data_IF_882853408857
#
_entry.id   IF_882853408857
#
_cell.length_a   1.000
_cell.length_b   1.000
_cell.length_c   1.000
_cell.angle_alpha   90.00
_cell.angle_beta   90.00
_cell.angle_gamma   90.00
#
_symmetry.space_group_name_H-M   'P 1'
#
loop_
_entity.id
_entity.type
_entity.pdbx_description
1 polymer ?
#
# COMPACT_ATOMS: atom_id res chain seq x y z
N UNK A 1 37.33 -10.77 -27.48
CA UNK A 1 37.87 -9.45 -26.43
C UNK A 1 36.24 -10.24 -25.57
N UNK A 2 37.11 -10.73 -24.39
CA UNK A 2 35.33 -11.69 -23.30
C UNK A 2 34.80 -9.66 -22.76
N UNK A 3 33.38 -10.18 -23.20
CA UNK A 3 32.93 -9.38 -22.70
C UNK A 3 32.42 -9.56 -21.10
N UNK A 4 33.14 -8.09 -20.48
CA UNK A 4 33.06 -7.88 -19.10
C UNK A 4 32.15 -8.31 -18.48
N UNK A 5 31.55 -8.94 -17.55
CA UNK A 5 30.85 -9.55 -16.78
C UNK A 5 30.36 -8.28 -15.25
N UNK A 6 29.73 -7.84 -15.26
CA UNK A 6 29.46 -7.24 -13.72
C UNK A 6 28.58 -7.74 -13.29
N UNK A 7 29.18 -8.04 -11.73
CA UNK A 7 28.45 -8.66 -10.43
C UNK A 7 27.82 -7.81 -9.70
N UNK A 8 26.24 -8.17 -9.34
CA UNK A 8 25.49 -6.92 -8.76
C UNK A 8 24.61 -7.49 -7.91
N UNK A 9 24.61 -6.91 -6.51
CA UNK A 9 23.71 -7.37 -5.41
C UNK A 9 22.90 -6.54 -5.59
N UNK A 10 21.58 -7.21 -5.51
CA UNK A 10 20.07 -5.99 -5.09
C UNK A 10 19.61 -6.70 -3.47
N UNK A 11 19.40 -5.91 -3.03
CA UNK A 11 19.25 -5.69 -1.34
C UNK A 11 18.26 -5.06 -1.15
N UNK A 12 16.90 -5.40 -1.09
CA UNK A 12 15.76 -4.22 -1.06
C UNK A 12 14.60 -5.02 -0.38
N UNK A 13 13.54 -4.40 0.93
CA UNK A 13 12.82 -5.19 1.22
C UNK A 13 11.90 -5.44 0.63
N UNK A 14 11.65 -6.60 0.19
CA UNK A 14 10.65 -7.28 -0.61
C UNK A 14 9.54 -7.46 0.18
N UNK A 15 9.26 -7.22 1.28
CA UNK A 15 7.87 -7.14 2.22
C UNK A 15 6.97 -5.79 1.67
N UNK A 16 7.55 -4.71 0.89
CA UNK A 16 6.95 -3.60 -0.06
C UNK A 16 6.77 -4.34 -0.84
N UNK A 17 5.82 -3.43 -1.62
CA UNK A 17 5.62 -3.49 -2.89
C UNK A 17 5.96 -2.25 -3.55
N UNK A 18 6.79 -1.30 -3.12
CA UNK A 18 7.37 -0.60 -3.77
C UNK A 18 8.47 -1.07 -3.56
N UNK A 19 9.58 -1.70 -3.24
CA UNK A 19 10.57 -2.63 -3.02
C UNK A 19 10.51 -3.64 -4.46
N UNK A 20 9.06 -4.09 -4.40
CA UNK A 20 9.13 -5.12 -5.37
C UNK A 20 9.01 -5.05 -7.09
N UNK A 21 8.57 -3.55 -6.83
CA UNK A 21 8.41 -2.84 -7.75
C UNK A 21 9.76 -2.30 -8.61
N UNK A 22 10.40 -1.77 -7.23
CA UNK A 22 11.72 -1.50 -8.31
C UNK A 22 12.49 -2.49 -8.45
N UNK A 23 12.72 -3.67 -7.89
CA UNK A 23 13.37 -4.96 -8.68
C UNK A 23 12.57 -5.34 -9.85
N UNK A 24 11.83 -5.13 -10.38
CA UNK A 24 11.05 -5.78 -11.72
C UNK A 24 11.62 -4.73 -12.59
N UNK A 25 11.76 -3.45 -12.43
CA UNK A 25 12.29 -2.22 -13.19
C UNK A 25 14.14 -2.67 -13.12
N UNK A 26 15.29 -3.16 -12.04
CA UNK A 26 16.01 -3.67 -12.32
C UNK A 26 16.37 -5.30 -13.40
N UNK A 27 15.20 -5.87 -12.97
CA UNK A 27 15.33 -7.05 -13.73
C UNK A 27 14.99 -6.48 -15.39
N UNK A 28 14.21 -5.77 -15.61
CA UNK A 28 13.58 -5.85 -16.85
C UNK A 28 15.18 -4.84 -17.95
N UNK A 29 15.88 -4.16 -16.92
CA UNK A 29 17.24 -3.64 -17.22
C UNK A 29 18.17 -4.83 -17.41
N UNK A 30 18.33 -5.98 -16.79
CA UNK A 30 18.74 -6.89 -16.48
C UNK A 30 19.12 -7.85 -18.02
N UNK A 31 17.52 -8.10 -18.11
CA UNK A 31 17.31 -8.59 -19.46
C UNK A 31 18.02 -8.20 -20.46
N UNK A 32 18.10 -6.95 -20.50
CA UNK A 32 18.64 -6.40 -21.74
C UNK A 32 20.46 -5.93 -21.79
N UNK A 33 20.72 -6.58 -20.52
CA UNK A 33 21.98 -6.29 -20.28
C UNK A 33 22.71 -7.74 -19.75
N UNK A 34 23.08 -8.28 -20.40
CA UNK A 34 23.58 -10.42 -20.35
C UNK A 34 24.86 -10.32 -19.58
N UNK A 35 25.52 -9.01 -19.65
CA UNK A 35 26.63 -9.37 -18.92
C UNK A 35 26.73 -8.54 -17.27
N UNK A 36 25.50 -8.46 -16.68
CA UNK A 36 24.68 -8.80 -15.41
C UNK A 36 24.92 -10.26 -15.11
N UNK A 37 25.78 -10.34 -13.67
CA UNK A 37 25.20 -11.52 -12.75
C UNK A 37 24.76 -10.86 -11.84
N UNK A 38 23.69 -11.00 -11.51
CA UNK A 38 22.64 -10.66 -10.34
C UNK A 38 22.51 -11.52 -9.33
N UNK A 39 22.41 -11.17 -7.96
CA UNK A 39 22.49 -11.71 -6.77
C UNK A 39 21.67 -11.05 -6.07
N UNK A 40 20.05 -11.65 -5.76
CA UNK A 40 19.38 -11.21 -4.89
C UNK A 40 19.50 -11.24 -3.55
N UNK A 41 19.33 -10.26 -2.65
CA UNK A 41 19.08 -10.31 -1.12
C UNK A 41 17.62 -10.30 -0.67
N UNK A 42 17.15 -10.88 0.04
CA UNK A 42 16.66 -10.75 0.65
C UNK A 42 16.40 -10.31 2.12
N UNK A 43 15.88 -8.94 2.93
CA UNK A 43 15.73 -8.96 3.92
C UNK A 43 14.79 -9.79 5.03
N UNK A 44 15.51 -10.82 5.20
CA UNK A 44 14.36 -12.04 5.67
C UNK A 44 15.20 -11.74 7.01
N UNK A 45 14.81 -12.15 8.30
CA UNK A 45 14.78 -12.31 9.86
C UNK A 45 15.66 -13.81 10.11
N UNK A 46 15.08 -14.58 9.50
CA UNK A 46 16.24 -15.59 9.43
C UNK A 46 16.80 -15.69 8.27
N UNK A 47 18.31 -15.41 8.80
CA UNK A 47 19.67 -15.50 7.79
C UNK A 47 19.99 -16.85 7.17
N UNK A 48 18.84 -17.97 6.61
CA UNK A 48 19.30 -18.70 6.42
C UNK A 48 19.98 -18.38 4.73
N UNK A 49 20.56 -17.61 5.02
CA UNK A 49 21.46 -17.18 4.08
C UNK A 49 21.52 -17.60 2.98
N UNK A 50 21.03 -17.11 1.35
CA UNK A 50 21.68 -16.89 0.54
C UNK A 50 23.34 -16.53 0.73
N UNK A 51 24.36 -17.67 1.25
CA UNK A 51 25.01 -17.44 1.54
C UNK A 51 26.27 -17.07 0.58
N UNK A 52 26.65 -15.92 0.18
CA UNK A 52 27.44 -15.47 -1.03
C UNK A 52 28.54 -16.57 -0.86
N UNK A 53 28.97 -17.52 -2.30
CA UNK A 53 29.88 -18.00 -2.17
C UNK A 53 31.18 -16.69 -2.07
N UNK A 54 32.03 -17.33 -0.75
CA UNK A 54 33.31 -15.98 -0.58
C UNK A 54 33.84 -16.03 -1.96
N UNK A 55 34.17 -16.40 -2.46
CA UNK A 55 35.15 -16.31 -3.83
C UNK A 55 33.76 -15.02 -4.68
N UNK A 56 32.77 -14.77 -4.60
CA UNK A 56 31.42 -14.24 -5.39
C UNK A 56 31.66 -12.75 -4.59
N UNK A 57 32.46 -11.66 -5.15
CA UNK A 57 32.63 -10.37 -5.11
C UNK A 57 32.37 -9.48 -5.93
N UNK A 58 31.43 -8.39 -5.45
CA UNK A 58 30.31 -7.86 -6.29
C UNK A 58 30.62 -6.64 -6.86
N UNK A 59 30.89 -6.04 -8.33
CA UNK A 59 31.06 -4.75 -8.50
C UNK A 59 30.42 -4.01 -8.13
N UNK A 60 29.54 -3.94 -7.93
CA UNK A 60 28.01 -3.29 -7.73
C UNK A 60 27.12 -3.62 -6.91
N UNK A 61 26.35 -2.97 -6.03
CA UNK A 61 25.00 -2.74 -5.42
C UNK A 61 23.90 -1.92 -5.59
N UNK A 62 23.14 -2.32 -5.84
CA UNK A 62 21.46 -1.58 -5.18
C UNK A 62 20.93 -2.08 -4.27
N UNK A 63 20.92 -1.18 -3.02
CA UNK A 63 20.13 -1.51 -1.49
C UNK A 63 19.36 0.07 -1.31
N UNK A 64 18.63 -0.71 0.04
CA UNK A 64 17.78 0.31 0.38
C UNK A 64 18.35 0.43 2.29
N UNK A 65 17.97 1.37 2.64
CA UNK A 65 18.44 1.68 4.13
C UNK A 65 19.99 1.35 4.39
N UNK A 66 20.55 1.48 3.50
CA UNK A 66 22.21 0.81 3.80
C UNK A 66 22.64 1.26 4.98
N UNK A 67 22.67 2.76 5.72
CA UNK A 67 23.03 3.39 6.51
C UNK A 67 22.28 2.92 7.64
N UNK A 68 21.69 2.47 7.93
CA UNK A 68 20.90 2.03 9.17
C UNK A 68 20.89 0.29 9.56
N UNK A 69 22.14 0.46 9.14
CA UNK A 69 22.68 -1.45 9.75
C UNK A 69 23.86 -1.01 9.48
N UNK A 70 24.74 -2.01 10.50
CA UNK A 70 26.45 -2.04 10.59
C UNK A 70 27.20 -2.82 8.96
N UNK A 71 26.43 -3.91 8.50
CA UNK A 71 27.34 -4.68 7.55
C UNK A 71 26.52 -3.36 5.96
N UNK A 72 25.22 -2.50 6.24
CA UNK A 72 25.30 -1.58 5.43
C UNK A 72 26.50 -0.68 4.92
N UNK A 73 26.93 0.06 6.09
CA UNK A 73 27.85 0.76 6.19
C UNK A 73 29.08 0.23 6.23
N UNK A 74 29.35 -0.81 6.87
CA UNK A 74 30.68 -1.19 6.28
C UNK A 74 30.39 -1.81 4.24
N UNK A 75 29.70 -1.91 3.55
CA UNK A 75 29.36 -1.91 2.24
C UNK A 75 29.53 -0.73 1.43
N UNK A 76 29.06 -0.32 2.34
CA UNK A 76 28.93 1.82 1.99
C UNK A 76 30.73 2.43 1.75
N UNK A 77 31.16 1.59 2.68
CA UNK A 77 32.62 1.92 3.27
C UNK A 77 33.50 1.54 2.09
N UNK A 78 33.30 0.59 1.52
CA UNK A 78 33.94 -0.15 0.33
C UNK A 78 34.41 0.93 -0.66
N UNK A 79 35.73 1.40 -0.77
CA UNK A 79 35.86 2.68 -2.04
C UNK A 79 36.20 2.02 -3.08
N UNK A 80 36.10 0.71 -3.22
CA UNK A 80 35.86 0.01 -4.98
C UNK A 80 34.81 -0.12 -4.73
N UNK A 81 33.77 -0.61 -4.08
CA UNK A 81 32.26 -0.95 -4.83
C UNK A 81 31.69 0.55 -5.21
N UNK A 82 31.02 0.16 -6.17
CA UNK A 82 29.82 0.95 -6.99
C UNK A 82 28.02 0.71 -6.45
N UNK A 83 27.71 2.14 -6.27
CA UNK A 83 26.20 1.84 -5.25
C UNK A 83 25.47 2.53 -5.78
N UNK A 84 24.05 2.08 -5.68
CA UNK A 84 22.90 2.79 -6.08
C UNK A 84 21.79 2.69 -4.63
N UNK A 85 21.59 3.96 -3.81
CA UNK A 85 20.71 3.65 -2.61
C UNK A 85 19.28 4.30 -2.86
N UNK A 86 18.52 3.59 -2.66
CA UNK A 86 16.73 3.90 -2.59
C UNK A 86 17.15 4.40 -1.08
N UNK A 87 16.34 5.63 -1.20
CA UNK A 87 16.89 6.12 0.30
C UNK A 87 15.70 7.61 0.45
N UNK A 88 14.89 6.95 2.34
CA UNK A 88 14.38 7.92 2.34
C UNK A 88 15.05 9.38 2.90
N UNK A 89 16.18 9.48 2.98
CA UNK A 89 16.91 10.27 3.65
C UNK A 89 18.39 10.49 2.76
N UNK A 90 18.79 11.75 2.72
CA UNK A 90 19.75 11.94 2.17
C UNK A 90 20.90 11.21 3.07
N UNK A 91 21.99 10.69 1.99
CA UNK A 91 23.26 10.23 3.25
C UNK A 91 23.82 10.91 3.40
N UNK A 92 24.74 11.01 4.77
CA UNK A 92 25.92 11.97 5.41
C UNK A 92 26.63 12.58 3.97
N UNK A 93 27.44 13.30 4.31
CA UNK A 93 28.21 14.50 3.23
C UNK A 93 29.69 13.70 3.00
N UNK A 94 29.60 13.09 3.96
CA UNK A 94 31.27 11.84 3.87
C UNK A 94 30.99 10.45 3.26
N UNK A 95 29.51 10.32 2.34
CA UNK A 95 29.54 8.83 1.68
C UNK A 95 29.35 8.94 0.29
N UNK A 96 30.33 10.46 -0.01
CA UNK A 96 29.76 10.78 -1.54
C UNK A 96 30.59 10.19 -2.55
N UNK A 97 31.34 9.66 -3.00
CA UNK A 97 32.05 9.88 -4.08
C UNK A 97 31.66 8.42 -4.90
N UNK A 98 31.62 7.18 -4.90
CA UNK A 98 31.17 6.26 -5.28
C UNK A 98 29.45 6.13 -5.89
N UNK A 99 28.56 6.82 -5.08
CA UNK A 99 27.30 6.32 -4.95
C UNK A 99 26.51 6.98 -5.27
N UNK A 100 25.65 6.34 -5.87
CA UNK A 100 23.94 7.27 -6.20
C UNK A 100 22.87 7.12 -5.13
N UNK A 101 22.48 8.12 -5.35
CA UNK A 101 20.96 8.32 -4.57
C UNK A 101 20.08 8.19 -4.74
N UNK A 102 18.51 7.45 -4.85
CA UNK A 102 17.00 7.62 -5.57
C UNK A 102 16.43 7.55 -4.16
N UNK A 103 15.32 8.26 -4.95
CA UNK A 103 14.63 9.12 -3.81
C UNK A 103 12.80 9.40 -4.29
N UNK A 104 11.85 9.22 -4.00
CA UNK A 104 11.04 10.03 -3.98
C UNK A 104 10.76 11.28 -3.99
N UNK A 105 9.74 12.01 -5.44
CA UNK A 105 9.80 13.47 -5.65
C UNK A 105 8.35 13.64 -4.53
N UNK A 106 9.14 13.92 -3.19
CA UNK A 106 8.16 14.21 -2.41
C UNK A 106 7.48 15.79 -2.24
N UNK A 107 8.39 16.79 -3.12
CA UNK A 107 6.99 17.83 -3.70
C UNK A 107 5.96 17.85 -4.75
N UNK A 108 6.45 16.60 -5.45
CA UNK A 108 5.72 16.49 -6.45
C UNK A 108 4.37 15.65 -5.71
N UNK A 109 4.72 14.75 -4.74
CA UNK A 109 3.68 13.88 -4.13
C UNK A 109 2.89 15.05 -3.42
N UNK A 110 2.99 15.90 -2.79
CA UNK A 110 2.48 16.85 -1.91
C UNK A 110 1.62 17.85 -2.76
N UNK A 111 2.28 18.28 -3.68
CA UNK A 111 1.52 19.11 -4.88
C UNK A 111 0.22 17.99 -5.79
N UNK A 112 0.48 17.07 -5.83
CA UNK A 112 -0.15 16.49 -5.93
C UNK A 112 -1.76 15.80 -5.57
N UNK A 113 -1.32 15.50 -4.27
CA UNK A 113 -2.19 15.58 -3.06
C UNK A 113 -3.31 16.86 -2.43
N UNK A 114 -2.49 18.11 -2.85
CA UNK A 114 -3.28 19.37 -2.63
C UNK A 114 -4.30 19.29 -3.86
N UNK A 115 -3.57 19.13 -4.99
CA UNK A 115 -4.74 19.62 -6.10
C UNK A 115 -5.63 18.86 -6.40
N UNK A 116 -6.00 17.50 -6.17
CA UNK A 116 -6.79 16.35 -5.49
C UNK A 116 -7.57 16.95 -4.75
N UNK A 117 -7.53 17.38 -3.63
CA UNK A 117 -8.48 17.97 -2.41
C UNK A 117 -8.80 19.16 -2.87
N UNK A 118 -8.21 20.24 -3.58
CA UNK A 118 -8.88 21.60 -4.04
C UNK A 118 -9.62 21.04 -5.08
N UNK A 119 -9.43 20.17 -6.19
CA UNK A 119 -10.19 19.84 -7.32
C UNK A 119 -11.97 18.96 -6.90
N UNK A 120 -11.73 18.32 -5.59
CA UNK A 120 -12.59 17.80 -4.39
C UNK A 120 -14.11 19.46 -3.76
N UNK A 121 -12.99 20.20 -3.71
CA UNK A 121 -13.79 21.49 -3.24
C UNK A 121 -13.60 21.72 -1.69
N UNK A 122 -12.07 20.59 -0.72
CA UNK A 122 -11.81 21.09 0.23
C UNK A 122 -11.38 22.28 0.53
N UNK A 123 -11.65 22.78 1.62
CA UNK A 123 -10.86 23.71 2.27
C UNK A 123 -10.17 23.75 3.64
N UNK A 124 -10.61 22.36 4.07
CA UNK A 124 -9.45 22.26 5.31
C UNK A 124 -8.50 21.10 4.96
N UNK A 125 -7.39 20.91 5.37
CA UNK A 125 -6.23 20.20 5.09
C UNK A 125 -5.90 19.61 6.08
N UNK A 126 -5.57 18.35 6.42
CA UNK A 126 -4.87 17.79 7.42
C UNK A 126 -3.62 17.09 7.26
N UNK A 127 -2.68 16.83 7.65
CA UNK A 127 -1.22 15.94 7.54
C UNK A 127 -0.86 14.91 8.47
N UNK A 128 -0.80 13.67 8.42
CA UNK A 128 -0.63 12.94 9.20
C UNK A 128 0.96 11.84 9.13
N UNK A 129 1.77 12.25 9.69
CA UNK A 129 3.06 11.34 9.39
C UNK A 129 3.16 10.07 9.99
N UNK A 130 4.51 9.68 10.19
CA UNK A 130 4.89 8.67 11.05
C UNK A 130 5.32 8.74 12.65
N UNK A 131 5.43 7.98 13.36
CA UNK A 131 5.57 7.66 14.92
C UNK A 131 6.64 9.00 15.32
N UNK A 132 7.96 8.83 14.52
CA UNK A 132 9.30 8.92 14.49
C UNK A 132 9.29 10.48 14.09
N UNK A 133 8.84 10.79 13.53
CA UNK A 133 8.81 12.51 12.61
C UNK A 133 10.16 11.90 11.42
N UNK A 134 10.43 10.48 11.14
CA UNK A 134 11.54 10.41 9.99
C UNK A 134 11.53 12.09 9.00
N UNK A 135 12.93 12.21 8.15
CA UNK A 135 13.11 13.42 7.57
C UNK A 135 12.09 12.83 6.47
N UNK A 136 12.34 12.38 6.25
CA UNK A 136 11.39 12.11 5.09
C UNK A 136 9.99 12.22 4.78
N UNK A 137 9.42 11.96 5.56
CA UNK A 137 8.12 12.63 6.45
C UNK A 137 7.81 14.10 7.25
N UNK A 138 8.77 14.33 7.58
CA UNK A 138 8.79 15.93 7.71
C UNK A 138 9.09 16.65 6.03
N UNK A 139 9.86 15.72 5.26
CA UNK A 139 10.34 16.57 3.70
C UNK A 139 8.34 16.55 3.05
N UNK A 140 8.06 15.84 2.82
CA UNK A 140 6.72 15.56 2.79
C UNK A 140 6.01 16.78 3.49
N UNK A 141 5.55 16.90 4.87
CA UNK A 141 4.71 17.93 5.56
C UNK A 141 5.08 19.14 5.06
N UNK A 142 6.41 19.52 5.04
CA UNK A 142 7.20 20.87 4.60
C UNK A 142 6.53 21.01 3.53
N UNK A 143 6.79 19.95 2.11
CA UNK A 143 5.97 20.37 0.77
C UNK A 143 4.75 20.83 0.42
N UNK A 144 4.12 20.05 1.86
CA UNK A 144 2.27 20.00 1.77
C UNK A 144 1.94 21.30 2.45
N UNK A 145 2.95 22.03 3.39
CA UNK A 145 2.48 23.40 3.87
C UNK A 145 2.79 24.35 3.11
N UNK A 146 3.53 24.15 2.32
CA UNK A 146 4.23 25.38 1.51
C UNK A 146 3.09 25.18 0.40
N UNK A 147 2.74 24.03 -0.54
CA UNK A 147 1.76 24.38 -1.45
C UNK A 147 0.56 24.91 -1.13
N UNK A 148 0.21 24.41 0.20
CA UNK A 148 -1.29 24.71 0.79
C UNK A 148 -0.88 26.25 1.32
N UNK A 149 0.14 26.89 1.55
CA UNK A 149 -0.04 28.35 2.01
C UNK A 149 0.15 29.17 0.88
N UNK A 150 0.77 28.69 -0.17
CA UNK A 150 0.63 29.49 -2.08
C UNK A 150 -0.57 29.54 -2.25
N UNK A 151 -1.52 28.71 -1.79
CA UNK A 151 -2.77 28.34 -2.33
C UNK A 151 -3.61 29.08 -1.45
N UNK A 152 -3.18 29.57 -0.24
CA UNK A 152 -4.00 30.60 0.65
C UNK A 152 -4.56 29.58 2.07
N UNK A 153 -4.30 28.72 2.40
CA UNK A 153 -4.54 27.72 3.46
C UNK A 153 -4.07 27.11 4.45
N UNK A 154 -3.99 26.76 5.74
CA UNK A 154 -4.00 26.17 6.55
C UNK A 154 -3.19 25.11 6.73
N UNK A 155 -2.67 24.54 7.34
CA UNK A 155 -2.32 22.70 7.54
C UNK A 155 -2.55 22.59 8.78
N UNK A 156 -3.40 21.64 9.42
CA UNK A 156 -3.69 20.90 10.23
C UNK A 156 -2.77 19.63 10.32
N UNK A 157 -1.58 19.64 11.50
CA UNK A 157 -0.21 18.40 11.78
C UNK A 157 -1.15 17.90 13.05
N UNK A 158 -1.04 16.33 12.87
CA UNK A 158 -1.12 15.33 13.82
C UNK A 158 0.55 15.58 14.25
N UNK A 159 -0.15 15.50 15.49
CA UNK A 159 1.33 15.34 16.36
C UNK A 159 1.14 14.13 17.28
N UNK A 160 2.15 12.79 17.00
CA UNK A 160 2.31 12.15 17.82
C UNK A 160 2.95 12.19 19.51
N UNK A 161 2.12 12.01 20.55
CA UNK A 161 2.31 12.14 21.74
C UNK A 161 3.40 11.25 22.40
N UNK A 162 4.37 11.99 23.04
CA UNK A 162 5.78 11.37 23.12
C UNK A 162 5.69 10.24 24.02
N UNK A 163 4.38 9.63 24.69
CA UNK A 163 3.87 8.09 25.14
C UNK A 163 3.97 7.62 24.22
N UNK A 164 3.16 7.92 22.91
CA UNK A 164 3.03 6.68 22.39
C UNK A 164 4.02 5.48 21.46
N UNK A 165 5.63 6.58 21.58
CA UNK A 165 6.53 5.90 21.46
C UNK A 165 6.72 4.32 22.16
N UNK A 166 6.25 4.15 23.52
CA UNK A 166 5.59 3.02 23.84
C UNK A 166 4.40 2.52 24.22
N UNK A 167 3.32 3.18 23.58
CA UNK A 167 2.56 3.04 24.33
C UNK A 167 1.30 3.04 22.90
N UNK A 168 0.45 2.51 22.43
CA UNK A 168 0.29 1.95 21.33
C UNK A 168 -1.27 2.33 21.36
N UNK A 169 -1.78 2.35 22.40
CA UNK A 169 -3.08 2.77 23.17
C UNK A 169 -3.21 4.47 22.91
N UNK A 170 -2.27 5.36 23.88
CA UNK A 170 -1.87 6.15 23.79
C UNK A 170 -2.09 7.16 22.22
N UNK A 171 -1.08 6.38 21.46
CA UNK A 171 -1.52 7.36 19.92
C UNK A 171 -3.29 6.57 19.28
N UNK A 172 -3.71 5.93 19.80
CA UNK A 172 -4.90 4.99 19.37
C UNK A 172 -5.78 6.51 19.55
N UNK A 173 -6.18 6.72 20.96
CA UNK A 173 -6.61 7.76 21.56
C UNK A 173 -6.44 9.41 21.16
N UNK A 174 -4.99 9.56 21.14
CA UNK A 174 -4.87 10.69 20.65
C UNK A 174 -5.02 10.93 19.08
N UNK A 175 -4.69 10.20 18.19
CA UNK A 175 -5.23 10.22 17.10
C UNK A 175 -6.45 10.29 16.75
N UNK A 176 -7.59 10.00 17.49
CA UNK A 176 -9.32 9.75 17.35
C UNK A 176 -9.57 11.19 18.18
N UNK A 177 -9.01 11.53 18.82
CA UNK A 177 -9.37 12.67 19.12
C UNK A 177 -9.43 13.70 18.23
N UNK A 178 -7.77 14.14 17.85
CA UNK A 178 -7.25 14.56 16.81
C UNK A 178 -8.46 14.91 15.10
N UNK A 179 -8.82 13.61 14.95
CA UNK A 179 -9.31 13.45 13.85
C UNK A 179 -10.66 14.19 13.94
N UNK A 180 -11.35 13.63 15.32
CA UNK A 180 -12.85 14.21 15.74
C UNK A 180 -12.74 15.51 15.45
N UNK A 181 -11.71 16.05 16.12
CA UNK A 181 -11.77 17.59 16.60
C UNK A 181 -10.96 18.31 14.93
N UNK A 182 -11.07 17.88 13.78
CA UNK A 182 -10.86 18.50 12.54
C UNK A 182 -12.18 19.27 12.27
N UNK A 183 -11.98 20.07 11.60
CA UNK A 183 -13.21 20.75 10.61
C UNK A 183 -13.39 19.98 9.10
N UNK A 184 -14.83 20.04 9.33
CA UNK A 184 -15.29 19.15 8.18
C UNK A 184 -16.20 19.54 7.50
N UNK A 185 -15.84 19.96 5.69
CA UNK A 185 -15.02 18.33 5.83
C UNK A 185 -13.51 19.00 5.29
N UNK A 186 -12.80 18.01 5.33
CA UNK A 186 -11.88 17.74 5.71
C UNK A 186 -11.03 16.22 4.75
N UNK A 187 -9.88 17.35 4.31
CA UNK A 187 -8.83 16.11 3.25
C UNK A 187 -7.26 15.86 4.27
N UNK A 188 -7.60 14.47 5.37
CA UNK A 188 -6.00 14.63 5.36
C UNK A 188 -5.44 13.59 4.83
N UNK A 189 -3.84 14.11 4.32
CA UNK A 189 -2.59 13.30 3.83
C UNK A 189 -2.44 12.33 4.45
N UNK A 190 -1.99 11.00 4.38
CA UNK A 190 -1.24 10.12 5.07
C UNK A 190 -0.07 10.19 4.65
N UNK A 191 1.38 9.89 5.26
CA UNK A 191 2.54 9.85 4.49
C UNK A 191 2.98 8.96 4.40
N UNK A 192 1.91 7.63 4.20
CA UNK A 192 2.14 6.51 3.23
C UNK A 192 0.66 5.78 3.58
N UNK A 193 0.55 4.50 3.22
CA UNK A 193 -1.18 3.79 3.11
C UNK A 193 -1.09 2.86 4.36
N UNK A 194 -0.31 2.65 5.17
CA UNK A 194 -0.25 2.05 6.38
C UNK A 194 -1.01 2.85 7.18
N UNK A 195 -0.57 4.12 7.42
CA UNK A 195 -0.93 5.44 8.11
C UNK A 195 -2.13 5.80 7.56
N UNK A 196 -2.87 5.69 6.23
CA UNK A 196 -4.14 6.22 5.84
C UNK A 196 -5.07 4.95 6.35
N UNK A 197 -4.67 3.61 6.36
CA UNK A 197 -5.45 2.72 6.91
C UNK A 197 -5.98 3.26 8.22
N UNK A 198 -4.89 3.54 9.41
CA UNK A 198 -5.21 3.89 10.49
C UNK A 198 -6.06 4.77 10.82
N UNK A 199 -6.02 5.95 9.64
CA UNK A 199 -7.34 6.85 10.15
C UNK A 199 -8.52 6.35 9.50
N UNK A 200 -8.63 5.58 8.53
CA UNK A 200 -9.94 5.09 7.81
C UNK A 200 -10.51 3.86 9.14
N UNK A 201 -9.59 3.13 9.79
CA UNK A 201 -10.20 2.31 10.87
C UNK A 201 -10.91 3.01 12.27
N UNK A 202 -10.07 4.41 12.27
CA UNK A 202 -10.37 5.41 13.29
C UNK A 202 -11.73 5.86 12.67
N UNK A 203 -12.34 6.57 12.01
CA UNK A 203 -13.02 6.84 11.50
C UNK A 203 -14.45 6.41 10.79
N UNK A 204 -13.84 4.90 10.49
CA UNK A 204 -15.14 3.84 10.91
C UNK A 204 -15.39 3.81 11.98
N UNK A 205 -14.72 3.58 13.32
CA UNK A 205 -15.48 3.13 14.86
C UNK A 205 -15.66 4.74 15.09
N UNK A 206 -15.70 5.78 14.94
CA UNK A 206 -15.76 6.90 15.63
C UNK A 206 -17.49 7.25 14.62
N UNK A 207 -18.00 6.55 13.51
CA UNK A 207 -18.59 6.96 12.77
C UNK A 207 -18.74 8.21 11.40
N UNK A 208 -17.35 8.73 11.31
CA UNK A 208 -16.83 9.56 10.73
C UNK A 208 -17.17 9.02 9.33
N UNK A 209 -17.89 9.73 8.25
CA UNK A 209 -17.96 9.35 7.48
C UNK A 209 -17.33 9.93 6.26
N UNK A 210 -16.55 8.49 5.52
CA UNK A 210 -15.59 8.70 4.18
C UNK A 210 -15.91 8.33 2.70
N UNK A 211 -16.06 9.36 1.98
CA UNK A 211 -15.38 10.32 1.96
C UNK A 211 -16.07 11.43 2.43
N UNK A 212 -17.17 11.35 2.61
CA UNK A 212 -18.21 12.94 2.88
C UNK A 212 -17.89 14.02 4.10
N UNK A 213 -17.23 13.63 4.97
CA UNK A 213 -16.55 14.36 6.21
C UNK A 213 -15.53 14.45 6.27
N UNK A 214 -14.58 13.38 5.44
CA UNK A 214 -13.26 13.43 5.68
C UNK A 214 -12.65 12.53 4.82
N UNK A 215 -11.91 13.26 3.72
CA UNK A 215 -11.67 12.01 2.28
C UNK A 215 -9.63 11.93 3.35
N UNK A 216 -9.47 10.66 2.67
CA UNK A 216 -8.48 10.35 3.30
C UNK A 216 -7.55 9.36 2.27
N UNK A 217 -6.34 10.08 1.99
CA UNK A 217 -5.04 9.70 0.63
C UNK A 217 -4.17 9.10 1.16
N UNK A 218 -3.54 7.82 0.89
CA UNK A 218 -2.21 7.25 1.23
C UNK A 218 -1.71 7.61 0.38
N UNK A 219 -0.07 7.47 -0.38
CA UNK A 219 0.96 6.98 -0.87
C UNK A 219 1.48 5.77 -0.56
N UNK A 220 1.97 5.29 -1.89
CA UNK A 220 2.82 3.84 -2.31
C UNK A 220 1.98 2.92 -2.97
N UNK A 221 0.25 3.57 -3.40
CA UNK A 221 -0.27 2.36 -3.84
C UNK A 221 -0.72 0.89 -3.47
N UNK A 222 -0.06 0.75 -2.43
CA UNK A 222 0.06 -0.78 -1.78
C UNK A 222 -1.16 -1.52 -1.41
N UNK A 223 -0.95 -2.63 -2.88
CA UNK A 223 -2.64 -2.83 -3.09
C UNK A 223 -3.28 -3.84 -2.25
N UNK A 224 -2.41 -4.56 -1.25
CA UNK A 224 -2.80 -5.19 -0.25
C UNK A 224 -3.79 -3.95 0.87
N UNK A 225 -3.11 -3.41 1.08
CA UNK A 225 -3.61 -2.26 1.93
C UNK A 225 -5.00 -1.35 1.12
N UNK A 226 -4.48 -0.80 0.20
CA UNK A 226 -5.61 0.21 -0.53
C UNK A 226 -6.74 -0.42 -0.84
N UNK A 227 -6.69 -2.20 -0.89
CA UNK A 227 -8.22 -2.79 -1.54
C UNK A 227 -8.82 -3.34 -0.24
N UNK A 228 -7.88 -3.64 0.63
CA UNK A 228 -8.78 -4.02 1.55
C UNK A 228 -9.42 -3.16 2.75
N UNK A 229 -9.09 -1.91 2.73
CA UNK A 229 -9.76 -0.94 3.37
C UNK A 229 -10.82 -0.97 3.37
N UNK A 230 -12.16 0.03 3.98
CA UNK A 230 -13.35 -0.01 4.30
C UNK A 230 -13.55 1.54 4.81
N UNK A 231 -13.40 2.48 3.53
CA UNK A 231 -13.80 2.32 2.54
C UNK A 231 -12.82 2.18 1.77
N UNK A 232 -12.45 1.76 0.50
CA UNK A 232 -10.98 1.31 -0.08
C UNK A 232 -10.36 2.72 -0.09
N UNK A 233 -9.17 2.76 -0.10
CA UNK A 233 -8.33 3.92 -0.09
C UNK A 233 -7.26 4.12 -1.16
N UNK A 234 -7.57 5.30 -1.63
CA UNK A 234 -7.14 6.43 -2.73
C UNK A 234 -5.59 6.56 -2.31
N UNK A 235 -4.48 6.38 -2.91
CA UNK A 235 -3.26 6.49 -3.12
C UNK A 235 -2.63 7.07 -4.44
N UNK A 236 -1.46 8.30 -4.02
CA UNK A 236 -0.70 8.24 -4.57
C UNK A 236 0.49 7.07 -5.01
N UNK A 237 0.45 6.87 -6.28
CA UNK A 237 1.77 5.98 -6.90
C UNK A 237 2.70 6.53 -7.34
N UNK A 238 3.57 6.48 -6.89
CA UNK A 238 5.11 6.63 -7.08
C UNK A 238 5.66 5.58 -8.56
N UNK A 239 6.31 5.86 -9.57
CA UNK A 239 6.42 4.60 -10.69
C UNK A 239 7.95 4.11 -9.94
N UNK A 240 7.81 3.29 -9.26
CA UNK A 240 8.86 2.44 -8.16
C UNK A 240 9.70 2.01 -9.38
N UNK A 241 8.76 1.39 -10.42
CA UNK A 241 9.33 0.50 -11.54
C UNK A 241 10.13 1.15 -12.65
N UNK A 242 9.96 1.99 -13.22
CA UNK A 242 11.05 3.22 -13.66
C UNK A 242 11.96 4.11 -12.96
N UNK A 243 11.87 4.01 -11.23
CA UNK A 243 13.03 4.17 -10.49
C UNK A 243 14.49 3.37 -9.96
N UNK A 244 13.61 1.57 -10.13
CA UNK A 244 14.30 0.55 -10.30
C UNK A 244 15.18 0.34 -11.88
N UNK A 245 14.48 1.01 -12.86
CA UNK A 245 15.00 0.82 -14.04
C UNK A 245 16.64 1.69 -14.37
N UNK A 246 15.75 3.08 -13.50
CA UNK A 246 16.71 4.28 -13.91
C UNK A 246 17.66 3.97 -12.42
N UNK A 247 17.95 3.89 -11.64
CA UNK A 247 18.96 2.83 -10.80
C UNK A 247 19.68 1.64 -11.21
N UNK A 248 19.24 0.84 -12.05
CA UNK A 248 20.01 -0.30 -12.48
C UNK A 248 20.98 0.58 -13.33
N UNK A 249 20.27 0.93 -14.62
CA UNK A 249 21.13 2.52 -15.65
C UNK A 249 22.14 3.27 -14.78
N UNK A 250 21.99 3.61 -13.94
CA UNK A 250 23.17 4.76 -12.84
C UNK A 250 24.07 3.36 -12.75
N UNK A 251 23.72 2.76 -12.12
CA UNK A 251 24.70 1.81 -11.43
C UNK A 251 25.40 1.10 -12.62
N UNK A 252 24.76 0.84 -13.37
CA UNK A 252 25.81 0.16 -15.69
C UNK A 252 26.85 1.77 -15.90
N UNK A 253 26.46 2.44 -15.26
CA UNK A 253 27.13 3.79 -16.14
C UNK A 253 28.31 3.84 -15.40
N UNK A 254 27.99 3.91 -14.00
CA UNK A 254 29.28 3.41 -13.04
C UNK A 254 30.41 2.61 -13.15
N UNK A 255 29.76 1.54 -13.16
CA UNK A 255 30.38 0.25 -13.17
C UNK A 255 31.34 0.29 -14.62
N UNK A 256 30.54 0.80 -15.88
CA UNK A 256 31.29 1.10 -16.58
C UNK A 256 32.48 2.64 -16.97
N UNK A 257 32.64 3.03 -16.10
CA UNK A 257 33.75 3.87 -16.12
C UNK A 257 32.89 5.27 -16.41
N UNK A 258 31.83 5.43 -16.48
CA UNK A 258 30.67 6.80 -17.14
C UNK A 258 30.42 7.57 -15.80
N UNK A 259 30.47 9.16 -16.19
CA UNK A 259 30.26 9.46 -14.73
C UNK A 259 28.84 10.39 -15.05
N UNK A 260 28.26 9.46 -14.03
CA UNK A 260 26.72 9.81 -13.82
C UNK A 260 26.33 11.58 -13.82
N UNK A 261 25.41 12.06 -14.92
CA UNK A 261 25.34 13.84 -14.26
C UNK A 261 24.85 14.22 -13.29
N UNK A 262 23.53 13.51 -12.62
CA UNK A 262 23.01 13.66 -11.56
C UNK A 262 23.93 12.53 -10.32
N UNK A 263 23.93 13.58 -9.12
CA UNK A 263 24.20 12.46 -7.77
C UNK A 263 22.78 11.96 -7.18
N UNK A 264 21.80 12.94 -7.71
CA UNK A 264 20.57 12.13 -7.08
C UNK A 264 19.24 12.11 -8.05
N UNK A 265 18.57 10.73 -8.36
CA UNK A 265 17.92 10.31 -9.32
C UNK A 265 16.46 10.52 -8.27
N UNK A 266 15.09 10.98 -9.32
CA UNK A 266 14.17 11.25 -8.65
C UNK A 266 13.09 9.99 -9.18
N UNK A 267 12.40 9.56 -8.24
CA UNK A 267 11.29 8.72 -8.65
C UNK A 267 9.97 9.70 -9.01
N UNK A 268 9.65 9.56 -10.31
CA UNK A 268 8.34 10.51 -10.54
C UNK A 268 6.99 9.77 -9.93
N UNK A 269 6.11 9.88 -10.40
CA UNK A 269 4.45 9.82 -9.93
C UNK A 269 3.90 9.13 -10.91
N UNK A 270 3.24 8.41 -11.02
CA UNK A 270 2.31 7.49 -11.89
C UNK A 270 0.80 8.24 -12.13
N UNK A 271 0.41 8.86 -10.87
CA UNK A 271 -0.91 9.60 -10.63
C UNK A 271 -1.30 8.86 -9.42
N UNK A 272 -2.65 9.33 -9.22
CA UNK A 272 -3.42 9.22 -8.18
C UNK A 272 -4.19 7.79 -8.56
N UNK A 273 -4.04 6.69 -7.91
CA UNK A 273 -5.34 5.87 -8.01
C UNK A 273 -6.47 5.91 -7.11
N UNK A 274 -7.49 6.91 -7.69
CA UNK A 274 -8.23 6.75 -6.71
C UNK A 274 -9.70 5.99 -6.79
N UNK A 275 -9.85 5.63 -5.45
CA UNK A 275 -10.59 4.90 -4.62
C UNK A 275 -11.81 5.10 -3.66
N UNK A 276 -12.23 4.84 -3.04
CA UNK A 276 -13.67 5.41 -2.27
C UNK A 276 -13.54 5.90 -1.47
N UNK A 277 -12.01 6.78 -0.81
CA UNK A 277 -11.91 6.86 0.18
C UNK A 277 -11.67 9.01 0.25
N UNK A 278 -11.73 9.11 -1.14
CA UNK A 278 -11.32 10.32 -2.08
C UNK A 278 -12.41 10.62 -2.91
N UNK A 279 -12.93 9.85 -3.62
CA UNK A 279 -14.05 9.63 -4.48
C UNK A 279 -15.03 10.59 -4.13
N UNK A 280 -15.56 12.01 -4.66
CA UNK A 280 -16.30 12.59 -4.66
C UNK A 280 -17.78 12.19 -5.46
N UNK A 281 -18.49 11.64 -3.94
CA UNK A 281 -19.69 10.89 -4.54
C UNK A 281 -20.85 11.88 -3.94
N UNK A 282 -20.53 13.54 -3.95
CA UNK A 282 -21.90 14.19 -4.09
C UNK A 282 -22.87 13.77 -5.12
N UNK A 283 -23.90 12.81 -4.10
CA UNK A 283 -25.20 12.92 -4.84
C UNK A 283 -25.55 11.47 -5.08
N UNK A 284 -24.70 10.49 -5.93
CA UNK A 284 -24.72 9.00 -5.63
C UNK A 284 -23.52 8.14 -5.50
N UNK A 285 -22.72 8.39 -5.38
CA UNK A 285 -21.99 7.72 -5.02
C UNK A 285 -21.36 7.58 -3.27
N UNK A 286 -21.93 8.46 -2.31
CA UNK A 286 -22.36 8.46 -1.08
C UNK A 286 -23.53 7.08 -1.18
N UNK A 287 -24.37 6.83 -1.76
CA UNK A 287 -24.96 5.84 -1.51
C UNK A 287 -24.67 4.01 -1.90
N UNK A 288 -23.49 4.64 -3.07
CA UNK A 288 -22.87 3.00 -3.40
C UNK A 288 -22.18 2.92 -2.33
N UNK A 289 -21.49 3.76 -1.86
CA UNK A 289 -20.56 3.26 -0.51
C UNK A 289 -21.55 2.82 0.83
N UNK A 290 -22.18 3.22 1.11
CA UNK A 290 -22.95 3.04 2.17
C UNK A 290 -23.77 1.62 1.81
N UNK A 291 -24.16 1.44 0.87
CA UNK A 291 -24.41 0.09 -0.06
C UNK A 291 -23.69 -0.94 0.53
N UNK A 292 -22.49 -0.45 -0.16
CA UNK A 292 -21.49 -1.56 -0.04
C UNK A 292 -21.06 -1.78 1.58
N UNK A 293 -21.00 -1.25 2.21
CA UNK A 293 -20.86 -0.94 3.89
C UNK A 293 -21.90 -1.80 4.48
N UNK A 294 -23.26 -1.18 4.16
CA UNK A 294 -24.17 -2.46 4.59
C UNK A 294 -24.02 -3.55 4.37
N UNK A 295 -24.32 -3.49 3.24
CA UNK A 295 -23.68 -5.76 2.39
C UNK A 295 -22.86 -6.31 3.20
N UNK A 296 -21.44 -5.35 3.65
CA UNK A 296 -20.41 -6.61 4.40
C UNK A 296 -20.62 -6.65 5.61
N UNK A 297 -21.53 -5.61 6.39
CA UNK A 297 -21.76 -5.52 7.86
C UNK A 297 -22.88 -6.77 8.06
N UNK A 298 -24.05 -7.04 6.69
CA UNK A 298 -25.05 -7.49 6.64
C UNK A 298 -25.38 -8.70 6.20
N UNK A 299 -24.56 -8.92 5.28
CA UNK A 299 -24.97 -10.51 3.99
C UNK A 299 -24.76 -11.46 4.50
N UNK A 300 -24.52 -11.84 5.48
CA UNK A 300 -25.05 -13.16 6.79
C UNK A 300 -26.37 -13.18 6.98
N UNK A 301 -26.60 -12.17 7.58
CA UNK A 301 -28.02 -12.01 7.90
C UNK A 301 -29.51 -12.08 7.02
N UNK A 302 -29.52 -12.84 5.67
CA UNK A 302 -29.90 -13.00 4.43
C UNK A 302 -30.48 -12.00 3.49
N UNK A 303 -29.38 -10.84 3.87
CA UNK A 303 -30.43 -9.62 3.17
C UNK A 303 -30.69 -9.57 2.11
N UNK A 304 -31.46 -8.93 1.23
CA UNK A 304 -31.82 -8.75 -0.29
C UNK A 304 -31.34 -7.70 -0.77
N UNK A 305 -31.05 -7.21 -2.39
CA UNK A 305 -31.08 -6.29 -2.88
C UNK A 305 -32.25 -4.65 -2.15
N UNK A 306 -33.59 -5.13 -2.28
CA UNK A 306 -34.65 -4.76 -1.85
C UNK A 306 -33.80 -4.21 -0.20
N UNK A 307 -33.82 -5.01 0.79
CA UNK A 307 -32.94 -4.19 1.55
C UNK A 307 -31.95 -3.54 2.00
N UNK A 308 -30.63 -3.64 0.93
CA UNK A 308 -29.90 -2.28 0.33
C UNK A 308 -30.66 -1.45 0.52
N UNK A 309 -31.81 -1.46 -0.88
CA UNK A 309 -32.51 -0.13 -0.91
C UNK A 309 -32.57 0.44 -0.14
N UNK A 310 -33.39 0.04 0.94
CA UNK A 310 -34.36 0.59 1.69
C UNK A 310 -33.73 1.16 2.82
N UNK A 311 -32.36 0.59 3.07
CA UNK A 311 -31.53 0.79 4.16
C UNK A 311 -30.85 2.00 3.50
N UNK A 312 -30.56 2.44 2.35
CA UNK A 312 -29.89 3.49 1.71
C UNK A 312 -30.36 4.67 1.29
N UNK A 313 -31.75 4.75 0.53
CA UNK A 313 -32.56 5.09 0.52
C UNK A 313 -33.03 5.48 -1.38
N UNK A 314 -33.44 5.94 -1.89
CA UNK A 314 -33.62 6.18 -2.94
C UNK A 314 -34.30 5.10 -4.27
N UNK A 315 -34.10 5.17 -5.53
CA UNK A 315 -34.40 4.49 -6.44
C UNK A 315 -33.39 3.16 -6.67
N UNK A 316 -34.22 1.96 -6.81
CA UNK A 316 -33.29 0.60 -6.86
C UNK A 316 -32.54 0.85 -8.38
N UNK A 317 -33.73 1.10 -9.45
CA UNK A 317 -32.61 1.36 -10.87
C UNK A 317 -31.21 2.18 -10.71
N UNK A 318 -31.38 3.57 -9.86
CA UNK A 318 -30.66 4.09 -10.16
C UNK A 318 -29.33 3.53 -9.05
N UNK A 319 -29.30 3.28 -7.87
CA UNK A 319 -28.64 2.44 -7.07
C UNK A 319 -27.52 1.37 -7.53
N UNK A 320 -28.24 0.44 -8.20
CA UNK A 320 -28.19 -0.56 -8.74
C UNK A 320 -27.26 -0.05 -9.95
N UNK A 321 -27.40 0.99 -11.08
CA UNK A 321 -26.22 1.61 -12.50
C UNK A 321 -25.65 2.36 -11.54
N UNK A 322 -25.40 2.78 -10.52
CA UNK A 322 -24.14 3.67 -9.89
C UNK A 322 -22.91 2.82 -9.35
N UNK A 323 -23.58 1.23 -8.39
CA UNK A 323 -23.37 0.49 -8.15
C UNK A 323 -22.11 -0.41 -9.09
N UNK A 324 -22.91 -0.64 -10.14
CA UNK A 324 -22.43 -1.06 -11.17
C UNK A 324 -21.32 -0.53 -12.35
N UNK A 325 -21.62 0.72 -12.01
CA UNK A 325 -20.68 1.92 -12.79
C UNK A 325 -19.00 2.20 -11.80
N UNK A 326 -19.53 1.88 -10.67
CA UNK A 326 -18.54 2.04 -9.44
C UNK A 326 -17.23 0.90 -9.31
N UNK A 327 -18.38 -0.87 -9.41
CA UNK A 327 -17.57 -1.48 -8.82
C UNK A 327 -17.67 -2.59 -10.19
N UNK A 328 -18.17 -2.60 -11.49
CA UNK A 328 -18.23 -3.42 -12.08
C UNK A 328 -19.04 -4.18 -11.80
N UNK A 329 -19.78 -4.44 -11.00
CA UNK A 329 -21.06 -5.92 -10.80
C UNK A 329 -21.97 -5.12 -10.15
N UNK A 330 -22.96 -6.30 -9.81
CA UNK A 330 -24.63 -6.17 -9.21
C UNK A 330 -24.27 -6.19 -8.04
N UNK A 331 -25.39 -5.25 -7.35
CA UNK A 331 -25.29 -5.27 -6.01
C UNK A 331 -25.46 -6.92 -5.33
N UNK A 332 -26.39 -7.73 -6.07
CA UNK A 332 -26.72 -9.14 -5.83
C UNK A 332 -25.59 -9.52 -5.97
N UNK A 333 -24.60 -9.62 -6.74
CA UNK A 333 -23.26 -10.21 -7.00
C UNK A 333 -22.49 -9.89 -6.06
N UNK A 334 -22.63 -8.65 -5.25
CA UNK A 334 -21.81 -8.23 -3.97
C UNK A 334 -22.20 -9.20 -2.37
N UNK A 335 -23.31 -9.16 -2.40
CA UNK A 335 -23.67 -9.54 -1.39
C UNK A 335 -23.45 -11.62 -1.49
N UNK A 336 -23.14 -12.05 -2.78
CA UNK A 336 -22.90 -13.57 -2.55
C UNK A 336 -21.22 -13.43 -2.66
N UNK A 337 -20.64 -12.65 -3.26
CA UNK A 337 -18.96 -12.68 -3.01
C UNK A 337 -19.18 -12.14 -1.52
N UNK A 338 -19.56 -11.38 -0.75
CA UNK A 338 -18.98 -11.71 0.77
C UNK A 338 -19.46 -12.85 1.99
N UNK A 339 -20.69 -13.00 1.02
CA UNK A 339 -21.07 -14.91 1.63
C UNK A 339 -19.90 -15.54 1.83
N UNK A 340 -19.62 -15.60 -0.02
CA UNK A 340 -18.44 -16.06 -0.56
C UNK A 340 -17.03 -16.63 0.47
N UNK A 341 -16.94 -15.58 0.56
CA UNK A 341 -15.61 -15.20 1.53
C UNK A 341 -15.88 -15.70 3.08
N UNK A 342 -16.83 -15.13 3.57
CA UNK A 342 -17.43 -15.79 4.63
C UNK A 342 -17.36 -17.20 4.71
N UNK A 343 -18.15 -17.87 4.18
CA UNK A 343 -17.86 -19.55 3.63
C UNK A 343 -15.78 -19.66 3.58
N UNK A 344 -15.73 -19.45 2.91
CA UNK A 344 -14.08 -19.51 3.02
C UNK A 344 -13.29 -19.58 4.42
N UNK A 345 -13.56 -18.19 5.58
CA UNK A 345 -13.35 -18.15 6.51
C UNK A 345 -13.52 -19.79 7.73
N UNK A 346 -15.15 -19.66 7.47
CA UNK A 346 -15.45 -20.94 8.34
C UNK A 346 -14.93 -22.28 7.87
N UNK A 347 -14.99 -22.32 6.72
CA UNK A 347 -13.77 -23.46 6.08
C UNK A 347 -12.63 -23.68 6.75
N UNK A 348 -11.89 -22.86 6.73
CA UNK A 348 -10.73 -22.64 7.66
C UNK A 348 -10.56 -22.91 9.16
N UNK A 349 -11.13 -22.17 9.71
CA UNK A 349 -11.60 -22.13 11.22
C UNK A 349 -12.49 -23.29 11.95
N UNK A 350 -13.24 -23.84 11.06
CA UNK A 350 -14.23 -24.64 11.96
C UNK A 350 -14.67 -26.03 10.87
N UNK A 351 -15.38 -27.10 12.10
CA UNK A 351 -15.17 -28.69 11.11
C UNK A 351 -17.01 -28.64 10.78
N UNK A 352 -17.44 -27.40 10.93
CA UNK A 352 -19.53 -27.37 10.92
C UNK A 352 -19.23 -28.01 9.38
N UNK A 353 -20.33 -29.12 9.29
CA UNK A 353 -20.83 -29.38 8.10
C UNK A 353 -21.33 -28.17 7.18
N UNK A 354 -21.08 -28.96 5.54
CA UNK A 354 -21.23 -27.91 4.81
C UNK A 354 -22.45 -26.78 4.75
N UNK A 355 -23.46 -27.85 4.89
CA UNK A 355 -25.21 -27.20 5.06
C UNK A 355 -25.09 -26.42 5.97
N UNK A 356 -24.76 -26.79 7.44
CA UNK A 356 -25.29 -25.91 8.43
C UNK A 356 -23.70 -24.20 7.95
N UNK A 357 -22.79 -24.31 7.34
CA UNK A 357 -22.13 -22.97 6.72
C UNK A 357 -23.03 -22.41 5.73
N UNK A 358 -23.72 -23.01 5.24
CA UNK A 358 -24.72 -22.27 3.70
C UNK A 358 -25.56 -22.16 4.76
N UNK A 359 -26.26 -22.22 5.61
CA UNK A 359 -27.46 -21.93 6.71
C UNK A 359 -26.81 -20.71 7.74
N UNK A 360 -25.34 -20.62 7.81
CA UNK A 360 -24.93 -19.67 8.97
C UNK A 360 -24.16 -18.19 8.03
N UNK A 361 -24.02 -18.51 6.31
CA UNK A 361 -24.37 -17.52 5.35
C UNK A 361 -25.34 -16.95 4.44
N UNK A 362 -26.47 -17.25 4.99
CA UNK A 362 -27.68 -16.99 4.01
C UNK A 362 -27.66 -17.71 3.52
N UNK A 363 -27.07 -18.83 2.45
CA UNK A 363 -27.21 -19.41 0.98
C UNK A 363 -28.42 -20.65 1.17
N UNK A 364 -29.31 -20.42 0.08
CA UNK A 364 -30.44 -21.35 0.92
C UNK A 364 -30.30 -22.76 0.61
N UNK A 365 -29.53 -22.95 0.17
CA UNK A 365 -28.82 -24.94 0.54
C UNK A 365 -27.68 -25.10 0.44
N UNK A 366 -27.15 -26.26 0.49
CA UNK A 366 -25.55 -26.41 0.71
C UNK A 366 -25.16 -27.22 -0.95
N UNK A 367 -26.12 -27.29 -1.57
CA UNK A 367 -25.98 -27.50 -3.19
C UNK A 367 -25.77 -26.38 -3.68
N UNK A 368 -26.26 -25.82 -3.45
CA UNK A 368 -26.23 -23.56 -4.63
C UNK A 368 -24.64 -23.53 -3.86
N UNK A 369 -24.78 -23.48 -2.38
CA UNK A 369 -23.61 -23.06 -1.92
C UNK A 369 -21.83 -23.65 -2.73
N UNK A 370 -22.21 -24.93 -2.60
CA UNK A 370 -21.12 -26.06 -3.47
C UNK A 370 -20.57 -25.57 -5.21
N UNK A 371 -21.70 -25.20 -5.77
CA UNK A 371 -22.13 -24.62 -7.10
C UNK A 371 -21.46 -23.40 -7.24
N UNK A 372 -21.58 -22.48 -5.96
CA UNK A 372 -21.10 -21.33 -6.55
C UNK A 372 -19.21 -20.67 -5.87
N UNK A 373 -19.40 -22.05 -5.06
CA UNK A 373 -18.19 -21.72 -4.49
C UNK A 373 -16.89 -22.49 -5.23
N UNK A 374 -17.43 -23.68 -5.56
CA UNK A 374 -16.13 -23.63 -7.37
C UNK A 374 -16.07 -22.73 -8.46
N UNK A 375 -17.11 -22.56 -8.90
CA UNK A 375 -17.57 -21.09 -9.66
C UNK A 375 -16.56 -20.31 -9.75
N UNK A 376 -16.78 -19.85 -8.16
CA UNK A 376 -15.89 -19.03 -7.50
C UNK A 376 -14.40 -18.96 -7.51
N UNK A 377 -13.94 -20.51 -6.53
CA UNK A 377 -12.77 -20.35 -6.24
C UNK A 377 -12.15 -21.23 -6.98
N UNK A 378 -12.47 -22.44 -7.82
CA UNK A 378 -11.99 -23.40 -8.57
C UNK A 378 -11.29 -24.30 -7.98
N UNK A 379 -12.35 -24.43 -6.71
CA UNK A 379 -12.07 -25.64 -5.64
C UNK A 379 -13.21 -26.55 -5.37
N UNK A 380 -13.56 -27.61 -4.59
CA UNK A 380 -14.54 -27.95 -3.91
C UNK A 380 -14.44 -27.31 -2.91
N UNK A 381 -15.32 -26.80 -1.54
CA UNK A 381 -15.01 -26.55 -0.35
C UNK A 381 -14.65 -27.89 0.69
N UNK A 382 -14.37 -28.95 0.13
CA UNK A 382 -14.22 -30.25 0.58
C UNK A 382 -12.78 -30.14 0.37
N UNK A 383 -12.26 -30.23 -0.74
CA UNK A 383 -10.97 -29.91 -0.82
C UNK A 383 -10.05 -28.41 -0.36
N UNK A 384 -10.91 -27.45 -0.45
CA UNK A 384 -9.84 -26.07 0.22
C UNK A 384 -10.10 -26.24 1.67
N UNK A 385 -10.83 -26.88 2.68
CA UNK A 385 -10.91 -27.44 3.69
C UNK A 385 -10.09 -28.31 4.11
N UNK A 386 -9.45 -29.41 3.63
CA UNK A 386 -8.35 -30.06 3.29
C UNK A 386 -7.31 -29.46 3.28
N UNK A 387 -6.70 -28.75 2.21
CA UNK A 387 -5.93 -27.89 1.92
C UNK A 387 -5.55 -26.91 2.71
N UNK A 388 -6.52 -26.50 3.86
CA UNK A 388 -6.12 -25.07 4.56
C UNK A 388 -6.16 -26.09 5.98
N UNK A 389 -6.00 -27.06 6.44
CA UNK A 389 -6.18 -28.06 7.95
C UNK A 389 -4.38 -28.20 7.60
N UNK A 390 -4.50 -29.05 6.48
CA UNK A 390 -2.63 -29.81 5.86
C UNK A 390 -1.38 -28.86 6.47
N UNK A 391 -1.97 -27.25 6.16
CA UNK A 391 -0.76 -26.23 6.30
C UNK A 391 -0.69 -25.36 7.37
N UNK A 392 -1.88 -26.31 8.44
CA UNK A 392 -1.60 -26.03 9.98
C UNK A 392 -0.65 -26.95 10.83
N UNK A 393 -0.88 -27.99 9.96
CA UNK A 393 -0.18 -29.81 11.01
C UNK A 393 1.09 -29.69 10.53
N UNK A 394 1.83 -28.65 10.10
CA UNK A 394 3.54 -28.31 9.72
C UNK A 394 3.83 -27.68 10.50
N UNK A 395 3.84 -27.42 11.67
CA UNK A 395 4.74 -27.00 12.67
C UNK A 395 6.09 -28.02 13.13
N UNK A 396 7.46 -28.05 12.48
CA UNK A 396 8.04 -29.17 13.13
C UNK A 396 8.11 -29.36 14.57
N UNK A 397 8.85 -29.83 15.50
CA UNK A 397 8.97 -29.61 16.87
C UNK A 397 10.15 -29.08 17.05
#
# INVERSE_FOLDING_TARGET
>A
MAKRTYRVIVNLDVRHQAAREVISGILQFAVRHPEWEMQMRGNHPSNDGFALDPKWTPDGMIIDRAWQTDEGRELLASSTLRGVIFASVLPPADFHTTHKTVMTDDRALAVTAMKLFRQHGLRNFAFIGTRGNERWCEARKRFFRAALKDAGFGLSVYASPQAAKTDLSAEHKAMTDWITALPKPCGIWAAYDQRAMHVLDICRKTGIRVPEQVQVLGVDDESYICEQTIPTLSSIAPDFKAGGYAAAEALHALLSGRKPQERKLTIGIRGVVERLSTTDLSGSGSRVSRALDFIRRKADEGITVAAVVMAIGGSERLLEKNFSEVFGLSICREIQNVRLEKVKELLKKSSLPIDAIAERCAFRNGNYLKNLFLKRFGTTMSAFRASSKGSASARPC
#
